data_IF_181485477178
#
_entry.id   IF_181485477178
#
_cell.length_a   1.000
_cell.length_b   1.000
_cell.length_c   1.000
_cell.angle_alpha   90.00
_cell.angle_beta   90.00
_cell.angle_gamma   90.00
#
_symmetry.space_group_name_H-M   'P 1'
#
loop_
_entity.id
_entity.type
_entity.pdbx_description
1 polymer ?
#
# COMPACT_ATOMS: atom_id res chain seq x y z
N UNK A 1 -3.70 -37.57 -13.76
CA UNK A 1 -3.19 -37.14 -13.45
C UNK A 1 -1.64 -36.36 -13.66
N UNK A 2 -1.45 -36.58 -15.14
CA UNK A 2 -0.14 -35.58 -15.28
C UNK A 2 -1.27 -34.25 -15.60
N UNK A 3 -2.75 -34.32 -16.09
CA UNK A 3 -3.33 -33.34 -16.26
C UNK A 3 -3.50 -32.13 -14.63
N UNK A 4 -3.43 -33.01 -13.67
CA UNK A 4 -3.40 -32.41 -12.63
C UNK A 4 -1.89 -31.49 -12.17
N UNK A 5 -0.92 -31.86 -12.69
CA UNK A 5 0.31 -31.31 -12.59
C UNK A 5 0.59 -30.32 -13.72
N UNK A 6 0.22 -30.47 -15.03
CA UNK A 6 0.34 -29.43 -15.41
C UNK A 6 -0.59 -28.40 -15.43
N UNK A 7 -1.73 -28.60 -14.92
CA UNK A 7 -2.39 -27.66 -14.20
C UNK A 7 -1.77 -26.73 -13.00
N UNK A 8 -1.20 -27.33 -12.27
CA UNK A 8 -0.39 -26.55 -11.15
C UNK A 8 0.63 -25.94 -11.96
N UNK A 9 1.25 -26.14 -12.73
CA UNK A 9 1.99 -25.34 -13.25
C UNK A 9 1.88 -24.73 -13.81
N UNK A 10 0.43 -24.52 -14.55
CA UNK A 10 0.13 -23.39 -15.72
C UNK A 10 0.05 -22.31 -14.50
N UNK A 11 -0.94 -22.76 -13.22
CA UNK A 11 -1.15 -21.25 -12.32
C UNK A 11 0.20 -21.07 -11.65
N UNK A 12 0.77 -22.00 -11.44
CA UNK A 12 1.78 -21.42 -11.22
C UNK A 12 3.13 -20.37 -11.94
N UNK A 13 3.04 -20.83 -13.20
CA UNK A 13 3.91 -20.06 -14.58
C UNK A 13 2.74 -18.47 -14.52
N UNK A 14 1.28 -18.67 -14.09
CA UNK A 14 0.68 -17.58 -14.48
C UNK A 14 0.85 -16.51 -13.51
N UNK A 15 1.26 -17.11 -11.69
CA UNK A 15 1.72 -16.33 -10.85
C UNK A 15 2.78 -15.79 -10.91
N UNK A 16 4.08 -16.43 -11.68
CA UNK A 16 5.00 -15.94 -11.95
C UNK A 16 5.28 -15.03 -12.65
N UNK A 17 4.30 -15.16 -14.31
CA UNK A 17 4.27 -14.06 -14.60
C UNK A 17 4.02 -12.87 -14.47
N UNK A 18 2.55 -13.06 -13.13
CA UNK A 18 1.89 -11.57 -12.86
C UNK A 18 3.06 -11.44 -12.14
N UNK A 19 4.20 -11.71 -11.27
CA UNK A 19 5.66 -11.05 -10.46
C UNK A 19 5.98 -10.43 -11.47
N UNK A 20 6.45 -10.84 -12.62
CA UNK A 20 7.10 -10.67 -13.45
C UNK A 20 6.63 -9.55 -14.27
N UNK A 21 5.70 -8.99 -14.13
CA UNK A 21 4.52 -7.72 -15.06
C UNK A 21 4.70 -6.61 -13.54
N UNK A 22 5.34 -7.23 -12.97
CA UNK A 22 5.50 -6.27 -11.48
C UNK A 22 4.03 -6.40 -10.78
N UNK A 23 3.63 -5.13 -10.39
CA UNK A 23 2.33 -4.58 -10.15
C UNK A 23 1.14 -4.24 -11.04
N UNK A 24 0.41 -5.13 -11.31
CA UNK A 24 -0.89 -5.14 -12.21
C UNK A 24 -1.65 -3.80 -11.92
N UNK A 25 -2.47 -3.57 -12.25
CA UNK A 25 -3.63 -2.46 -12.15
C UNK A 25 -4.38 -2.73 -10.85
N UNK A 26 -4.53 -3.97 -10.97
CA UNK A 26 -5.95 -4.68 -9.48
C UNK A 26 -4.73 -5.35 -8.41
N UNK A 27 -3.53 -4.57 -8.61
CA UNK A 27 -2.70 -4.99 -7.00
C UNK A 27 -3.37 -4.47 -5.52
N UNK A 28 -3.15 -5.58 -4.86
CA UNK A 28 -4.26 -5.20 -3.74
C UNK A 28 -3.27 -5.83 -2.53
N UNK A 29 -3.01 -4.72 -1.37
CA UNK A 29 -2.07 -5.36 -0.16
C UNK A 29 -3.35 -5.68 0.55
N UNK A 30 -3.37 -7.08 1.80
CA UNK A 30 -4.28 -6.88 2.93
C UNK A 30 -3.62 -7.13 4.51
N UNK A 31 -4.05 -6.66 5.59
CA UNK A 31 -3.52 -6.82 6.25
C UNK A 31 -4.89 -6.48 7.56
N UNK A 32 -4.73 -6.86 8.80
CA UNK A 32 -5.31 -6.86 10.17
C UNK A 32 -6.52 -8.12 9.92
N UNK A 33 -7.28 -7.61 10.90
CA UNK A 33 -8.55 -8.46 11.05
C UNK A 33 -9.80 -7.55 11.63
N UNK A 34 -11.13 -8.10 11.94
CA UNK A 34 -12.32 -7.35 12.28
C UNK A 34 -12.19 -6.85 13.22
N UNK A 35 -12.27 -5.65 13.47
CA UNK A 35 -11.82 -5.32 14.75
C UNK A 35 -13.26 -5.56 15.19
N UNK A 36 -13.20 -5.44 16.86
CA UNK A 36 -14.35 -6.01 17.80
C UNK A 36 -15.61 -4.75 17.74
N UNK A 37 -16.57 -5.09 18.01
CA UNK A 37 -17.43 -3.48 17.94
C UNK A 37 -17.51 -2.78 18.68
N UNK A 38 -17.50 -2.96 19.73
CA UNK A 38 -17.11 -2.39 20.82
C UNK A 38 -15.93 -1.61 21.17
N UNK A 39 -15.05 -1.58 20.53
CA UNK A 39 -13.45 -1.10 20.14
C UNK A 39 -13.91 0.38 19.31
N UNK A 40 -13.61 1.21 19.96
CA UNK A 40 -13.80 2.64 18.72
C UNK A 40 -12.51 2.72 17.45
N UNK A 41 -13.39 3.20 16.81
CA UNK A 41 -13.01 3.37 15.18
C UNK A 41 -11.62 4.64 15.68
N UNK A 42 -10.07 3.87 14.76
CA UNK A 42 -9.24 4.99 14.85
C UNK A 42 -9.72 6.12 14.25
N UNK A 43 -8.90 7.70 14.43
CA UNK A 43 -9.10 8.89 14.18
C UNK A 43 -8.48 8.66 12.50
N UNK A 44 -8.72 9.09 11.40
CA UNK A 44 -7.53 9.66 10.67
C UNK A 44 -6.72 9.98 10.94
N UNK A 45 -6.04 11.42 11.09
CA UNK A 45 -4.53 11.12 12.18
C UNK A 45 -3.95 10.43 12.73
N UNK A 46 -4.52 9.33 13.33
CA UNK A 46 -3.52 8.28 13.99
C UNK A 46 -3.32 7.40 12.61
N UNK A 47 -4.02 7.07 11.34
CA UNK A 47 -4.08 6.58 10.31
C UNK A 47 -2.78 7.10 9.50
N UNK A 48 -2.64 8.26 9.62
CA UNK A 48 -1.54 9.55 8.86
C UNK A 48 -0.56 9.31 9.87
N UNK A 49 -0.27 9.08 11.24
CA UNK A 49 0.85 9.00 11.32
C UNK A 49 1.23 7.44 11.09
N UNK A 50 0.78 6.66 11.31
CA UNK A 50 1.12 5.14 10.91
C UNK A 50 1.99 5.40 9.12
N UNK A 51 1.06 5.77 8.58
CA UNK A 51 1.72 5.86 6.98
C UNK A 51 2.77 6.84 6.87
N UNK A 52 3.16 7.76 8.12
CA UNK A 52 3.97 8.41 7.99
C UNK A 52 5.32 7.55 8.30
N UNK A 53 5.14 6.40 9.22
CA UNK A 53 6.24 5.02 9.63
C UNK A 53 6.60 4.39 8.38
N UNK A 54 6.46 4.63 7.02
CA UNK A 54 6.82 3.73 6.14
C UNK A 54 7.52 4.31 5.08
N UNK A 55 8.61 4.26 4.88
CA UNK A 55 9.34 4.68 4.03
C UNK A 55 9.67 4.23 2.62
N UNK A 56 9.83 4.91 1.92
CA UNK A 56 10.46 4.35 0.22
C UNK A 56 12.37 4.08 1.14
N UNK A 57 12.94 3.27 0.48
CA UNK A 57 14.08 2.81 0.72
C UNK A 57 15.21 3.61 0.21
N UNK A 58 14.49 3.98 -1.34
CA UNK A 58 15.61 4.66 -1.65
C UNK A 58 15.70 6.09 -1.60
N UNK A 59 14.47 6.70 -1.09
CA UNK A 59 14.54 8.25 -0.97
C UNK A 59 14.36 8.46 0.69
N UNK A 60 14.16 7.16 1.52
CA UNK A 60 13.80 7.58 2.93
C UNK A 60 13.14 8.66 3.03
N UNK A 61 12.09 9.28 2.33
CA UNK A 61 11.16 9.82 2.96
C UNK A 61 9.11 9.17 2.91
N UNK A 62 8.93 9.37 3.62
CA UNK A 62 7.39 8.47 3.97
C UNK A 62 6.43 8.63 2.80
N UNK A 63 5.56 7.49 2.78
CA UNK A 63 5.19 7.57 1.85
C UNK A 63 3.63 8.74 1.63
N UNK A 64 3.54 8.90 2.58
CA UNK A 64 2.18 9.82 3.16
C UNK A 64 3.12 11.07 2.33
N UNK A 65 4.37 11.84 2.85
CA UNK A 65 4.63 13.36 2.48
C UNK A 65 5.23 13.07 0.60
N UNK A 66 5.77 11.47 0.59
CA UNK A 66 6.26 11.36 -1.18
C UNK A 66 4.64 11.42 -1.94
N UNK A 67 3.95 12.00 -1.35
CA UNK A 67 2.20 12.01 -2.37
C UNK A 67 2.27 10.37 -2.91
N UNK A 68 2.13 9.37 -1.94
CA UNK A 68 1.98 8.27 -3.02
C UNK A 68 0.61 7.42 -2.03
N UNK A 69 0.03 8.42 -1.13
CA UNK A 69 -1.36 7.80 -0.55
C UNK A 69 -2.59 8.46 -1.00
N UNK A 70 -3.19 7.88 -2.14
CA UNK A 70 -4.42 8.91 -2.98
C UNK A 70 -5.23 9.24 -1.88
N UNK A 71 -6.09 8.31 -1.47
CA UNK A 71 -6.98 8.37 -0.58
C UNK A 71 -7.12 7.51 0.41
N UNK A 72 -7.70 7.73 1.40
CA UNK A 72 -7.51 6.83 3.15
C UNK A 72 -9.58 6.96 2.88
N UNK A 73 -9.84 5.71 3.42
CA UNK A 73 -11.66 5.82 3.33
C UNK A 73 -11.57 4.71 4.24
N UNK A 74 -12.53 4.92 5.92
CA UNK A 74 -12.67 4.89 6.82
C UNK A 74 -13.93 4.11 6.75
N UNK A 75 -14.82 2.72 7.14
CA UNK A 75 -16.25 2.47 7.53
C UNK A 75 -16.41 2.07 9.07
N UNK A 76 -17.47 2.07 8.75
CA UNK A 76 -17.90 2.24 10.39
C UNK A 76 -17.93 1.18 10.82
N UNK A 77 -17.42 0.32 10.45
CA UNK A 77 -17.08 -1.01 11.49
C UNK A 77 -15.58 -0.59 11.79
N UNK A 78 -14.95 -0.08 11.35
CA UNK A 78 -13.12 0.50 11.29
C UNK A 78 -12.21 -0.26 10.41
N UNK A 79 -13.08 -0.78 9.41
CA UNK A 79 -11.71 -1.11 8.19
C UNK A 79 -11.67 0.00 7.60
N UNK A 80 -10.64 -0.06 6.99
CA UNK A 80 -9.87 0.71 5.91
C UNK A 80 -9.52 0.58 4.56
N UNK A 81 -9.68 1.63 3.88
CA UNK A 81 -9.11 1.17 2.53
C UNK A 81 -8.49 2.40 2.06
N UNK A 82 -7.09 2.14 1.44
CA UNK A 82 -6.30 3.36 0.98
C UNK A 82 -5.95 2.86 -0.66
N UNK A 83 -6.14 4.08 -1.01
CA UNK A 83 -5.48 3.81 -2.46
C UNK A 83 -4.57 4.67 -2.63
N UNK A 84 -3.27 3.90 -3.05
CA UNK A 84 -1.81 4.34 -3.27
C UNK A 84 -1.04 4.60 -4.38
N UNK A 85 -0.28 5.29 -4.82
CA UNK A 85 0.77 4.92 -6.09
C UNK A 85 1.85 4.16 -5.56
N UNK A 86 2.45 4.16 -6.76
CA UNK A 86 4.13 3.96 -6.76
C UNK A 86 4.67 4.73 -7.90
N UNK A 87 6.16 5.19 -7.32
CA UNK A 87 6.62 6.35 -8.34
C UNK A 87 6.99 5.34 -9.57
N UNK A 88 7.24 4.26 -9.86
CA UNK A 88 7.39 3.14 -11.15
C UNK A 88 6.96 2.03 -10.64
N UNK A 89 6.34 1.78 -12.03
CA UNK A 89 5.64 0.12 -11.98
C UNK A 89 6.92 -0.92 -11.87
N UNK A 90 8.30 -0.59 -12.00
CA UNK A 90 9.04 -1.64 -11.96
C UNK A 90 9.79 -1.07 -10.96
N UNK A 91 9.60 -0.61 -10.38
CA UNK A 91 10.58 -0.37 -8.79
C UNK A 91 10.33 -1.71 -8.43
N UNK A 92 11.72 -1.95 -7.94
CA UNK A 92 12.13 -3.89 -7.21
C UNK A 92 11.32 -3.53 -5.82
N UNK A 93 10.67 -2.13 -5.41
CA UNK A 93 9.60 -2.17 -3.61
C UNK A 93 8.69 -2.17 -4.46
N UNK A 94 7.90 -2.16 -5.71
CA UNK A 94 6.77 -2.26 -5.82
C UNK A 94 5.62 -3.04 -5.23
N UNK A 95 6.31 -4.31 -5.08
CA UNK A 95 5.17 -5.18 -4.02
C UNK A 95 5.58 -5.36 -2.80
N UNK A 96 6.46 -4.89 -2.02
CA UNK A 96 6.56 -4.51 -0.86
C UNK A 96 6.00 -3.47 0.00
N UNK A 97 6.08 -2.47 -1.04
CA UNK A 97 5.62 -0.91 -0.12
C UNK A 97 3.90 -1.47 0.24
N UNK A 98 3.23 -1.49 -0.24
CA UNK A 98 1.57 -1.73 -0.67
C UNK A 98 1.41 -2.43 0.81
N UNK A 99 2.37 -3.88 0.72
CA UNK A 99 1.72 -4.55 2.02
C UNK A 99 2.65 -4.12 3.22
N UNK A 100 3.75 -3.07 3.56
CA UNK A 100 4.23 -2.33 4.10
C UNK A 100 3.21 -1.03 4.82
N UNK A 101 2.36 -0.17 4.01
CA UNK A 101 1.21 0.54 4.10
C UNK A 101 0.14 -0.37 4.77
N UNK A 102 0.19 -1.62 4.56
CA UNK A 102 -0.99 -2.21 5.16
C UNK A 102 -1.05 -2.54 5.97
N UNK A 103 0.58 -3.44 6.46
CA UNK A 103 0.59 -3.85 7.84
C UNK A 103 0.71 -2.83 9.16
N UNK A 104 1.39 -1.50 8.52
CA UNK A 104 1.49 0.01 9.32
C UNK A 104 -0.14 0.07 9.92
N UNK A 105 -0.54 0.47 9.11
CA UNK A 105 -2.54 0.54 9.05
C UNK A 105 -3.02 0.03 10.12
N UNK A 106 -2.69 -1.77 10.04
CA UNK A 106 -3.64 -2.71 10.71
C UNK A 106 -2.97 -2.20 12.28
N UNK A 107 -2.01 -2.17 12.43
CA UNK A 107 -1.52 -1.52 13.87
C UNK A 107 -1.33 -0.57 14.74
N UNK A 108 -2.69 0.18 14.13
CA UNK A 108 -3.10 1.70 14.57
C UNK A 108 -4.16 0.50 15.46
N UNK A 109 -4.65 1.48 16.69
CA UNK A 109 -5.70 0.92 17.38
C UNK A 109 -6.88 1.42 16.78
N UNK A 110 -7.92 0.70 17.20
CA UNK A 110 -9.17 0.81 16.60
C UNK A 110 -9.47 0.49 15.10
N UNK A 111 -8.19 0.11 14.02
CA UNK A 111 -8.67 -0.18 12.76
C UNK A 111 -8.36 -1.59 12.74
N UNK A 112 -9.75 -1.99 12.27
CA UNK A 112 -10.04 -3.31 11.60
C UNK A 112 -8.98 -3.81 10.47
N UNK A 113 -10.00 -4.59 9.00
CA UNK A 113 -9.17 -5.13 8.21
C UNK A 113 -8.44 -3.56 7.37
N UNK A 114 -7.45 -3.88 6.67
CA UNK A 114 -7.34 -2.95 5.82
C UNK A 114 -6.83 -3.45 4.40
N UNK A 115 -7.44 -2.94 3.38
CA UNK A 115 -7.22 -3.32 2.35
C UNK A 115 -6.02 -1.89 1.61
N UNK A 116 -5.37 -2.07 0.72
CA UNK A 116 -4.57 -1.16 0.40
C UNK A 116 -4.76 -1.01 -1.41
N UNK A 117 -5.22 -0.64 -2.29
CA UNK A 117 -4.89 -0.68 -3.61
C UNK A 117 -3.88 0.45 -4.59
N UNK A 118 -3.50 -0.33 -5.07
CA UNK A 118 -2.19 0.37 -6.27
C UNK A 118 -3.05 0.71 -7.20
N UNK A 119 -3.04 2.12 -7.60
CA UNK A 119 -3.30 2.69 -8.62
C UNK A 119 -2.60 3.54 -9.48
N UNK A 120 -3.22 3.61 -10.90
CA UNK A 120 -1.53 3.71 -11.61
C UNK A 120 -2.13 5.31 -12.56
N UNK A 121 -3.46 5.81 -11.74
CA UNK A 121 -3.93 7.19 -12.26
C UNK A 121 -4.65 7.69 -11.01
N UNK A 122 -4.41 9.20 -11.22
CA UNK A 122 -3.14 9.52 -11.88
C UNK A 122 -2.09 9.52 -11.63
N UNK A 123 -1.13 9.60 -13.06
CA UNK A 123 0.42 9.27 -12.06
C UNK A 123 0.91 9.98 -11.24
N UNK A 124 1.99 9.47 -10.27
CA UNK A 124 2.63 10.50 -9.57
C UNK A 124 3.60 11.51 -10.18
N UNK A 125 3.95 12.27 -9.70
CA UNK A 125 4.60 13.39 -10.03
C UNK A 125 5.58 14.06 -8.97
N UNK A 126 6.43 14.62 -8.94
CA UNK A 126 7.12 15.29 -7.98
C UNK A 126 6.26 16.66 -7.26
N UNK A 127 5.34 16.84 -7.89
CA UNK A 127 4.03 17.49 -7.72
C UNK A 127 4.02 17.52 -6.18
N UNK A 128 3.34 16.04 -6.44
CA UNK A 128 2.43 15.39 -5.07
C UNK A 128 3.40 15.07 -3.62
N UNK A 129 5.00 16.11 -4.00
CA UNK A 129 5.64 15.89 -2.60
C UNK A 129 5.27 16.92 -2.07
N UNK A 130 4.93 16.61 -0.57
CA UNK A 130 4.59 17.88 0.48
C UNK A 130 6.10 19.13 0.21
N UNK A 131 5.69 19.81 1.12
CA UNK A 131 6.31 21.09 0.82
C UNK A 131 7.93 20.53 1.80
N UNK A 132 7.76 19.75 3.19
CA UNK A 132 8.18 19.51 3.90
C UNK A 132 9.20 18.20 3.62
N UNK A 133 8.68 17.38 2.74
CA UNK A 133 9.58 16.38 2.09
C UNK A 133 10.40 16.56 1.05
N UNK A 134 9.84 17.99 0.11
CA UNK A 134 11.05 18.64 -1.00
C UNK A 134 12.31 19.47 -0.48
N UNK A 135 11.36 20.18 0.83
CA UNK A 135 12.63 20.89 1.45
C UNK A 135 13.38 19.55 1.91
N UNK A 136 13.55 18.53 2.46
CA UNK A 136 14.46 17.24 2.72
C UNK A 136 15.16 17.22 1.49
N UNK A 137 14.45 16.91 0.52
CA UNK A 137 15.14 16.53 -0.88
C UNK A 137 16.07 17.23 -1.41
N UNK A 138 15.86 18.85 -1.31
CA UNK A 138 16.62 20.43 -1.81
C UNK A 138 18.36 20.19 -1.00
N UNK A 139 18.08 19.57 0.43
CA UNK A 139 18.53 19.53 1.50
C UNK A 139 20.15 18.00 0.57
N UNK A 140 19.65 17.60 -0.05
CA UNK A 140 20.37 16.42 -0.69
C UNK A 140 21.23 17.17 -1.79
#
# INVERSE_FOLDING_TARGET
MTEELDHNEAQLMQALAMQDDVVSKDFKAYAGEPKPADEKNASKEDIIEALKTVCDPEIMINVYDMGLIYDIRQQDNGDVEIDMTLTAPTCPVAGVLPQQVADATALVEGVGKVEVKVVWEPAWSLDKISDEARAMIDLL
#
